data_IF_535618927158
#
_entry.id   IF_535618927158
#
_cell.length_a   1.000
_cell.length_b   1.000
_cell.length_c   1.000
_cell.angle_alpha   90.00
_cell.angle_beta   90.00
_cell.angle_gamma   90.00
#
_symmetry.space_group_name_H-M   'P 1'
#
loop_
_entity.id
_entity.type
_entity.pdbx_description
1 polymer ?
#
# COMPACT_ATOMS: atom_id res chain seq x y z
N UNK A 1 11.35 16.44 12.02
CA UNK A 1 10.25 16.50 11.02
C UNK A 1 9.96 14.51 11.87
N UNK A 2 10.58 13.56 11.55
CA UNK A 2 9.97 12.03 11.49
C UNK A 2 9.52 11.91 12.63
N UNK A 3 9.29 12.38 13.97
CA UNK A 3 8.18 12.39 15.16
C UNK A 3 7.16 12.42 15.18
N UNK A 4 6.61 13.81 14.06
CA UNK A 4 5.63 14.68 14.22
C UNK A 4 4.52 12.98 13.18
N UNK A 5 5.67 12.91 11.87
CA UNK A 5 4.90 12.41 10.84
C UNK A 5 4.47 10.94 12.06
N UNK A 6 5.15 9.87 12.18
CA UNK A 6 5.29 9.39 12.76
C UNK A 6 3.67 8.85 14.05
N UNK A 7 3.50 10.12 14.59
CA UNK A 7 2.50 10.53 15.38
C UNK A 7 1.10 10.10 14.30
N UNK A 8 1.17 11.28 13.38
CA UNK A 8 0.00 11.35 12.06
C UNK A 8 -0.20 10.18 11.96
N UNK A 9 1.11 9.03 11.39
CA UNK A 9 1.03 7.57 10.85
C UNK A 9 0.25 6.78 12.01
N UNK A 10 0.54 7.00 13.35
CA UNK A 10 0.08 6.10 14.23
C UNK A 10 -1.45 6.14 14.28
N UNK A 11 -1.70 7.69 14.22
CA UNK A 11 -3.41 8.17 14.39
C UNK A 11 -4.22 7.69 12.65
N UNK A 12 -3.69 7.57 12.19
CA UNK A 12 -4.06 7.28 10.62
C UNK A 12 -3.93 5.81 10.42
N UNK A 13 -3.13 5.20 11.08
CA UNK A 13 -3.34 3.53 11.22
C UNK A 13 -4.56 3.23 12.37
N UNK A 14 -4.67 3.47 13.09
CA UNK A 14 -5.76 3.62 13.93
C UNK A 14 -6.87 3.78 13.60
N UNK A 15 -7.14 4.86 12.57
CA UNK A 15 -8.32 5.37 12.00
C UNK A 15 -8.64 4.38 10.84
N UNK A 16 -7.55 3.81 10.06
CA UNK A 16 -7.68 3.39 8.95
C UNK A 16 -8.03 1.57 9.49
N UNK A 17 -7.54 1.18 10.44
CA UNK A 17 -7.44 -0.07 10.83
C UNK A 17 -8.81 -0.22 11.32
N UNK A 18 -9.80 0.72 12.25
CA UNK A 18 -10.98 0.71 12.75
C UNK A 18 -11.73 1.09 11.90
N UNK A 19 -11.34 1.48 11.09
CA UNK A 19 -12.91 2.23 9.54
C UNK A 19 -12.82 0.89 8.72
N UNK A 20 -11.44 0.28 8.72
CA UNK A 20 -11.40 -1.07 7.77
C UNK A 20 -12.18 -2.17 8.11
N UNK A 21 -11.80 -2.45 9.41
CA UNK A 21 -12.65 -3.52 10.56
C UNK A 21 -13.66 -3.59 10.31
N UNK A 22 -14.59 -2.00 10.82
CA UNK A 22 -16.31 -1.90 10.79
C UNK A 22 -16.65 -1.89 9.15
N UNK A 23 -16.13 -1.43 8.36
CA UNK A 23 -16.17 -1.84 6.79
C UNK A 23 -16.38 -3.54 6.35
N UNK A 24 -15.25 -4.10 6.55
CA UNK A 24 -15.27 -5.72 6.50
C UNK A 24 -16.52 -5.92 7.47
N UNK A 25 -17.02 -6.09 8.33
CA UNK A 25 -17.67 -6.56 9.39
C UNK A 25 -19.22 -6.12 8.91
N UNK A 26 -19.50 -4.82 8.27
CA UNK A 26 -20.45 -3.99 7.53
C UNK A 26 -21.06 -4.22 5.93
N UNK A 27 -20.24 -4.97 5.47
CA UNK A 27 -19.64 -4.83 4.26
C UNK A 27 -21.29 -4.82 3.53
N UNK A 28 -21.77 -4.25 2.07
CA UNK A 28 -22.70 -3.77 1.58
C UNK A 28 -22.14 -3.50 0.20
N UNK A 29 -22.78 -4.29 -0.78
CA UNK A 29 -22.38 -3.54 -1.80
C UNK A 29 -23.19 -2.09 -2.24
N UNK A 30 -24.25 -2.11 -1.78
CA UNK A 30 -25.57 -1.34 -2.04
C UNK A 30 -25.71 -0.19 -0.79
N UNK A 31 -24.20 -0.30 0.08
CA UNK A 31 -24.44 0.94 1.46
C UNK A 31 -24.68 2.04 1.22
N UNK A 32 -26.08 2.75 1.92
CA UNK A 32 -26.53 4.12 2.06
C UNK A 32 -25.65 4.53 3.45
N UNK A 33 -25.46 6.02 3.58
CA UNK A 33 -25.96 6.38 4.81
C UNK A 33 -24.72 6.44 5.56
N UNK A 34 -24.39 6.17 7.21
CA UNK A 34 -23.37 5.87 7.63
C UNK A 34 -22.15 4.91 7.23
N UNK A 35 -22.45 3.43 6.64
CA UNK A 35 -21.30 2.71 6.12
C UNK A 35 -21.15 3.11 4.93
N UNK A 36 -21.77 4.36 3.79
CA UNK A 36 -20.94 4.74 2.98
C UNK A 36 -20.13 6.02 3.41
N UNK A 37 -20.27 6.72 4.47
CA UNK A 37 -19.64 7.72 5.60
C UNK A 37 -18.46 6.82 6.10
N UNK A 38 -18.39 5.59 6.46
CA UNK A 38 -17.05 4.99 6.85
C UNK A 38 -16.03 4.55 5.89
N UNK A 39 -16.30 3.72 4.62
CA UNK A 39 -15.92 3.57 3.95
C UNK A 39 -15.21 4.75 2.82
N UNK A 40 -15.84 6.09 2.99
CA UNK A 40 -15.29 7.58 2.50
C UNK A 40 -13.90 7.70 3.81
N UNK A 41 -14.21 7.62 4.69
CA UNK A 41 -13.42 7.82 5.51
C UNK A 41 -12.19 7.11 5.68
N UNK A 42 -12.88 5.68 4.99
CA UNK A 42 -11.75 4.30 5.21
C UNK A 42 -10.22 4.75 3.73
N UNK A 43 -11.28 5.28 3.16
CA UNK A 43 -10.73 5.36 1.79
C UNK A 43 -9.61 6.84 1.84
N UNK A 44 -10.01 7.96 2.20
CA UNK A 44 -9.24 9.01 2.98
C UNK A 44 -8.02 8.76 3.82
N UNK A 45 -8.50 7.96 4.72
CA UNK A 45 -7.57 7.57 5.70
C UNK A 45 -6.45 6.63 5.04
N UNK A 46 -6.41 5.97 4.33
CA UNK A 46 -5.76 5.19 3.85
C UNK A 46 -5.01 5.72 3.06
N UNK A 47 -5.18 6.51 1.94
CA UNK A 47 -4.56 7.35 1.01
C UNK A 47 -3.24 8.35 1.27
N UNK A 48 -4.14 8.96 3.33
CA UNK A 48 -3.44 9.92 3.55
C UNK A 48 -2.05 8.99 4.50
N UNK A 49 -2.15 7.78 5.20
CA UNK A 49 -1.70 6.72 5.70
C UNK A 49 -0.92 6.58 4.73
N UNK A 50 -0.81 6.55 3.26
CA UNK A 50 0.50 5.39 2.26
C UNK A 50 1.46 7.08 2.26
N UNK A 51 0.66 8.16 1.72
CA UNK A 51 1.72 9.77 2.09
C UNK A 51 2.78 9.53 3.03
N UNK A 52 1.93 9.47 4.29
CA UNK A 52 2.63 9.83 5.80
C UNK A 52 3.46 8.18 5.50
N UNK A 53 3.62 7.18 5.45
CA UNK A 53 3.96 6.25 4.95
C UNK A 53 5.54 6.28 4.10
N UNK A 54 5.41 6.87 2.75
CA UNK A 54 5.83 7.16 2.24
C UNK A 54 6.59 7.92 2.63
N UNK A 55 6.42 9.43 2.71
CA UNK A 55 7.15 10.67 2.68
C UNK A 55 8.18 10.11 4.49
N UNK A 56 7.42 9.53 5.18
CA UNK A 56 7.85 9.36 6.59
C UNK A 56 9.59 8.33 6.66
N UNK A 57 9.13 7.14 5.45
CA UNK A 57 10.34 6.56 5.14
C UNK A 57 11.55 7.17 4.45
N UNK A 58 11.07 7.72 3.63
CA UNK A 58 11.93 8.82 2.87
C UNK A 58 13.07 9.53 3.47
N UNK A 59 12.23 10.40 4.42
CA UNK A 59 12.85 11.39 5.44
C UNK A 59 13.75 10.16 6.24
N UNK A 60 13.23 9.29 7.16
CA UNK A 60 14.29 8.67 7.61
C UNK A 60 15.28 7.67 7.38
N UNK A 61 15.08 7.30 6.13
CA UNK A 61 16.48 7.30 4.59
C UNK A 61 17.31 8.31 4.96
N UNK A 62 16.99 9.92 4.40
CA UNK A 62 17.78 10.64 4.18
C UNK A 62 18.53 11.21 4.77
N UNK A 63 17.49 11.37 6.60
CA UNK A 63 17.74 12.09 7.81
C UNK A 63 19.03 11.29 8.45
N UNK A 64 18.95 9.62 8.19
CA UNK A 64 20.26 8.82 9.00
C UNK A 64 21.43 8.71 7.60
N UNK A 65 21.19 9.11 6.70
CA UNK A 65 22.65 9.03 5.57
C UNK A 65 23.52 7.88 5.90
N UNK A 66 22.59 6.76 5.72
CA UNK A 66 23.81 5.69 5.53
C UNK A 66 24.67 5.90 3.95
N UNK A 67 25.94 5.39 4.76
CA UNK A 67 26.66 6.22 3.56
C UNK A 67 26.36 5.31 2.14
N UNK A 68 26.34 6.30 0.49
CA UNK A 68 25.45 5.71 -0.64
C UNK A 68 25.60 4.32 -0.88
N UNK A 69 26.29 3.86 -0.69
CA UNK A 69 26.18 2.11 -0.75
C UNK A 69 25.74 1.29 -0.16
N UNK A 70 25.29 1.64 0.98
CA UNK A 70 24.22 1.41 2.08
C UNK A 70 23.05 2.00 2.59
N UNK A 71 22.93 2.79 1.80
CA UNK A 71 21.73 3.27 1.76
C UNK A 71 20.54 2.65 0.70
N UNK A 72 21.22 1.99 -0.53
CA UNK A 72 20.21 1.85 -1.82
C UNK A 72 19.36 0.83 -1.15
N UNK A 73 19.59 -0.56 -0.35
CA UNK A 73 18.74 -1.51 -0.03
C UNK A 73 17.22 -0.54 1.00
N UNK A 74 17.54 0.00 2.06
CA UNK A 74 16.62 1.16 1.98
C UNK A 74 15.37 1.76 1.01
N UNK A 75 16.12 2.37 0.41
CA UNK A 75 16.26 2.99 -0.90
C UNK A 75 14.66 2.14 -1.69
N UNK A 76 15.61 1.01 -1.83
CA UNK A 76 14.65 0.25 -2.97
C UNK A 76 13.36 -0.42 -1.91
N UNK A 77 13.67 -0.71 -0.99
CA UNK A 77 12.52 -1.49 -0.25
C UNK A 77 11.68 -0.03 0.12
N UNK A 78 11.85 0.61 0.27
CA UNK A 78 10.80 2.10 0.90
C UNK A 78 9.98 2.42 -0.94
N UNK A 79 10.53 2.44 -1.99
CA UNK A 79 9.87 2.45 -3.02
C UNK A 79 8.93 0.85 -3.53
N UNK A 80 9.65 0.00 -2.98
CA UNK A 80 8.86 -1.22 -3.29
C UNK A 80 7.33 -0.88 -2.17
N UNK A 81 7.87 -0.76 -1.21
CA UNK A 81 6.62 -0.28 -0.26
C UNK A 81 5.98 0.89 -0.72
N UNK A 82 6.18 1.72 -1.25
CA UNK A 82 4.92 2.88 -2.02
C UNK A 82 4.02 1.99 -3.62
N UNK A 83 4.94 1.00 -4.22
CA UNK A 83 4.00 0.15 -5.14
C UNK A 83 3.27 -0.77 -4.53
N UNK A 84 2.98 -0.88 -3.54
CA UNK A 84 2.74 -2.45 -2.58
C UNK A 84 1.57 -1.58 -2.12
N UNK A 85 1.51 -0.30 -1.55
CA UNK A 85 0.52 0.51 -1.00
C UNK A 85 -0.76 1.21 -2.00
N UNK A 86 0.07 1.30 -3.27
CA UNK A 86 -0.52 1.89 -4.55
C UNK A 86 -1.49 0.73 -4.94
N UNK A 87 -1.20 -0.36 -5.48
CA UNK A 87 -1.67 -1.65 -5.35
C UNK A 87 -2.95 -1.56 -4.57
N UNK A 88 -2.65 -1.57 -2.93
CA UNK A 88 -3.49 -1.24 -1.82
C UNK A 88 -4.54 -1.29 -1.74
N UNK A 89 -4.27 0.25 -2.14
CA UNK A 89 -5.21 1.16 -2.40
C UNK A 89 -6.51 1.01 -3.52
N UNK A 90 -5.47 0.44 -4.72
CA UNK A 90 -6.51 -0.25 -5.70
C UNK A 90 -7.32 -0.87 -5.74
N UNK A 91 -6.97 -2.21 -4.77
CA UNK A 91 -7.62 -3.27 -4.28
C UNK A 91 -8.85 -2.96 -3.78
N UNK A 92 -8.30 -2.04 -2.63
CA UNK A 92 -9.45 -1.91 -2.00
C UNK A 92 -10.54 -0.34 -2.60
N UNK A 93 -10.23 0.01 -3.46
CA UNK A 93 -11.43 0.50 -4.62
C UNK A 93 -12.05 -0.68 -5.26
N UNK A 94 -11.63 -1.53 -6.17
CA UNK A 94 -12.31 -2.87 -6.51
C UNK A 94 -13.04 -3.63 -5.70
N UNK A 95 -12.83 -3.35 -4.69
CA UNK A 95 -13.57 -4.18 -3.69
C UNK A 95 -14.93 -3.41 -2.94
N UNK A 96 -14.81 -2.15 -3.20
CA UNK A 96 -15.45 -1.12 -3.27
C UNK A 96 -16.71 -1.18 -4.05
N UNK A 97 -17.47 -1.98 -4.34
CA UNK A 97 -18.39 -2.13 -5.92
C UNK A 97 -19.63 -1.20 -5.98
N UNK A 98 -18.55 0.11 -6.03
CA UNK A 98 -19.66 1.63 -6.18
C UNK A 98 -19.81 1.65 -7.39
N UNK A 99 -20.68 1.93 -7.67
CA UNK A 99 -20.72 2.48 -9.11
C UNK A 99 -20.18 3.12 -10.28
N UNK A 100 -18.91 3.81 -9.52
CA UNK A 100 -18.01 5.04 -9.65
C UNK A 100 -17.03 3.66 -10.31
N UNK A 101 -16.70 2.30 -9.74
CA UNK A 101 -15.90 1.59 -10.06
C UNK A 101 -16.54 0.53 -11.10
N UNK A 102 -17.60 0.50 -11.48
CA UNK A 102 -18.82 0.05 -12.67
C UNK A 102 -18.16 1.09 -14.00
N UNK A 103 -18.30 2.30 -13.60
CA UNK A 103 -18.03 3.51 -14.59
C UNK A 103 -16.68 2.95 -14.73
N UNK A 104 -15.59 2.75 -14.41
CA UNK A 104 -14.19 2.80 -14.12
C UNK A 104 -14.23 1.55 -15.24
N UNK A 105 -14.09 0.13 -14.95
CA UNK A 105 -14.93 -1.01 -15.77
C UNK A 105 -15.36 -0.50 -17.33
N UNK A 106 -16.36 0.43 -16.57
CA UNK A 106 -17.07 0.49 -18.57
C UNK A 106 -15.73 1.69 -19.32
N UNK A 107 -15.53 2.04 -18.72
CA UNK A 107 -13.70 3.46 -18.82
C UNK A 107 -12.66 2.64 -18.92
N UNK A 108 -12.37 1.62 -18.67
CA UNK A 108 -11.29 0.91 -18.30
C UNK A 108 -11.63 -0.17 -20.02
N UNK A 109 -12.93 -0.05 -20.90
CA UNK A 109 -12.47 -0.69 -21.84
C UNK A 109 -12.72 0.35 -22.79
N UNK A 110 -12.43 1.76 -22.66
CA UNK A 110 -11.81 2.77 -22.95
C UNK A 110 -10.06 2.69 -22.52
N UNK A 111 -9.71 2.62 -21.93
CA UNK A 111 -8.06 2.92 -21.31
C UNK A 111 -7.53 1.08 -21.60
N UNK A 112 -8.09 0.06 -21.66
CA UNK A 112 -8.14 -1.08 -22.24
C UNK A 112 -7.73 -1.05 -23.94
N UNK A 113 -8.28 -0.39 -24.88
CA UNK A 113 -8.23 -0.04 -26.45
C UNK A 113 -6.83 0.85 -26.48
N UNK A 114 -7.01 1.75 -25.53
CA UNK A 114 -5.44 2.61 -25.62
C UNK A 114 -3.84 1.51 -25.29
N UNK A 115 -4.25 0.58 -23.96
CA UNK A 115 -3.04 -0.06 -23.77
C UNK A 115 -2.99 -1.40 -24.89
N UNK A 116 -3.91 -1.94 -25.31
CA UNK A 116 -4.34 -2.82 -26.14
C UNK A 116 -3.47 -2.23 -27.90
N UNK A 117 -3.16 -1.28 -28.00
CA UNK A 117 -2.90 -0.15 -28.82
C UNK A 117 -1.00 -0.50 -28.69
N UNK A 118 -0.53 -0.32 -27.32
CA UNK A 118 0.71 0.12 -26.84
C UNK A 118 1.43 -1.41 -26.79
N UNK A 119 0.93 -2.18 -26.37
CA UNK A 119 0.87 -3.70 -25.52
C UNK A 119 1.05 -4.65 -26.29
N UNK A 120 0.61 -4.51 -28.14
CA UNK A 120 0.52 -5.46 -29.00
C UNK A 120 2.18 -5.92 -29.46
N UNK A 121 3.06 -5.40 -29.05
CA UNK A 121 4.20 -5.66 -29.55
C UNK A 121 5.49 -6.30 -28.20
N UNK A 122 4.39 -6.62 -26.84
CA UNK A 122 5.59 -7.24 -26.06
C UNK A 122 5.26 -8.48 -25.96
N UNK A 123 5.75 -9.46 -25.95
CA UNK A 123 5.63 -10.70 -26.08
C UNK A 123 5.82 -11.58 -24.84
N UNK A 124 4.34 -11.00 -23.87
CA UNK A 124 4.11 -11.20 -22.77
C UNK A 124 2.93 -12.23 -22.47
N UNK A 125 3.31 -13.13 -23.21
CA UNK A 125 2.13 -14.59 -22.81
C UNK A 125 1.59 -14.94 -21.32
N UNK A 126 2.02 -14.03 -20.19
CA UNK A 126 1.66 -13.72 -18.94
C UNK A 126 0.64 -13.05 -18.46
N UNK A 127 0.36 -11.74 -19.61
CA UNK A 127 -0.81 -11.15 -19.67
C UNK A 127 -2.11 -11.63 -20.05
N UNK A 128 -2.06 -12.77 -19.82
CA UNK A 128 -3.54 -13.45 -19.85
C UNK A 128 -4.36 -12.93 -18.46
N UNK A 129 -5.10 -11.66 -18.83
CA UNK A 129 -6.27 -11.57 -17.84
C UNK A 129 -7.52 -12.39 -18.47
N UNK A 130 -7.60 -13.66 -18.12
CA UNK A 130 -8.22 -14.60 -18.79
C UNK A 130 -9.28 -13.60 -18.02
N UNK A 131 -10.62 -14.07 -18.42
CA UNK A 131 -11.97 -13.51 -18.33
C UNK A 131 -12.61 -14.60 -16.93
N UNK A 132 -12.00 -15.27 -16.40
CA UNK A 132 -11.92 -15.96 -14.98
C UNK A 132 -11.91 -15.35 -13.93
N UNK A 133 -11.40 -13.91 -13.97
CA UNK A 133 -11.07 -13.01 -12.72
C UNK A 133 -12.77 -12.42 -12.10
N UNK A 134 -13.82 -12.70 -12.95
CA UNK A 134 -15.26 -12.37 -12.39
C UNK A 134 -16.10 -13.38 -11.19
N UNK A 135 -15.33 -14.81 -11.50
CA UNK A 135 -15.93 -15.30 -10.42
C UNK A 135 -15.53 -15.34 -8.81
N UNK A 136 -16.40 -16.26 -7.68
CA UNK A 136 -16.24 -15.68 -6.29
C UNK A 136 -14.42 -15.94 -6.16
N UNK A 137 -14.09 -16.91 -6.44
CA UNK A 137 -12.50 -17.20 -6.36
C UNK A 137 -11.54 -16.06 -6.34
N UNK A 138 -12.20 -14.97 -7.70
CA UNK A 138 -11.03 -13.86 -7.92
C UNK A 138 -11.17 -12.77 -7.36
N UNK A 139 -13.04 -12.82 -6.74
CA UNK A 139 -12.87 -11.95 -5.65
C UNK A 139 -12.56 -12.32 -4.26
N UNK A 140 -12.74 -13.74 -3.37
CA UNK A 140 -11.81 -14.03 -2.46
C UNK A 140 -10.60 -13.62 -2.36
N UNK A 141 -9.81 -14.05 -3.53
CA UNK A 141 -8.37 -13.57 -3.86
C UNK A 141 -7.93 -12.30 -3.59
N UNK A 142 -8.63 -10.81 -4.01
CA UNK A 142 -8.28 -9.53 -4.35
C UNK A 142 -8.66 -9.53 -2.72
N UNK A 143 -9.70 -10.09 -1.74
CA UNK A 143 -10.09 -9.92 -0.21
C UNK A 143 -8.75 -10.11 0.30
N UNK A 144 -8.10 -11.37 0.38
CA UNK A 144 -7.08 -11.66 1.26
C UNK A 144 -6.03 -10.92 0.55
N UNK A 145 -5.90 -10.87 -0.85
CA UNK A 145 -4.62 -9.61 -0.66
C UNK A 145 -4.64 -8.61 -0.17
N UNK A 146 -5.85 -8.04 0.17
CA UNK A 146 -6.16 -6.40 0.55
C UNK A 146 -6.45 -6.58 1.97
N UNK A 147 -6.38 -7.93 2.95
CA UNK A 147 -6.79 -7.55 4.11
C UNK A 147 -5.47 -8.12 4.92
N UNK A 148 -5.22 -9.20 3.97
CA UNK A 148 -3.70 -10.07 4.69
C UNK A 148 -2.46 -9.97 4.04
N UNK A 149 -2.09 -10.33 2.79
CA UNK A 149 -1.12 -10.65 2.24
C UNK A 149 -0.16 -8.72 1.97
N UNK A 150 -1.06 -7.74 1.27
CA UNK A 150 -0.25 -6.27 0.94
C UNK A 150 0.13 -5.89 2.37
N UNK A 151 -1.06 -5.47 3.24
CA UNK A 151 -0.10 -5.25 4.56
C UNK A 151 0.46 -5.93 5.82
N UNK A 152 0.76 -7.24 5.46
CA UNK A 152 1.71 -7.86 6.20
C UNK A 152 2.96 -7.63 5.14
N UNK A 153 3.44 -7.82 4.04
CA UNK A 153 4.75 -6.94 3.26
C UNK A 153 5.02 -5.96 3.22
N UNK A 154 4.00 -4.91 3.62
CA UNK A 154 3.99 -3.49 3.90
C UNK A 154 4.56 -3.25 5.46
N UNK A 155 3.85 -3.58 6.23
CA UNK A 155 4.84 -4.44 7.65
C UNK A 155 5.84 -4.09 7.61
N UNK A 156 6.27 -5.85 7.16
CA UNK A 156 7.76 -6.33 7.26
C UNK A 156 8.40 -5.43 6.50
N UNK A 157 8.26 -4.57 5.11
CA UNK A 157 9.29 -3.75 4.31
C UNK A 157 9.16 -2.36 5.47
N UNK A 158 8.50 -1.93 6.47
CA UNK A 158 8.57 -1.03 6.94
C UNK A 158 9.39 -1.33 8.45
N UNK A 159 9.44 -2.55 8.87
CA UNK A 159 10.51 -2.67 9.93
C UNK A 159 11.32 -3.22 9.53
N UNK A 160 11.85 -3.47 7.92
CA UNK A 160 13.18 -3.15 7.73
C UNK A 160 13.96 -2.21 7.25
N UNK A 161 12.97 -1.28 6.96
CA UNK A 161 13.72 -0.06 6.41
C UNK A 161 14.65 0.63 7.91
N UNK A 162 13.64 0.63 9.21
CA UNK A 162 13.65 0.78 10.32
C UNK A 162 15.07 0.14 11.07
N UNK A 163 14.80 -0.74 10.93
CA UNK A 163 15.96 -1.50 11.85
C UNK A 163 17.03 -1.55 10.79
N UNK A 164 17.22 -1.75 9.53
CA UNK A 164 18.07 -1.41 8.62
C UNK A 164 19.05 0.32 8.99
N UNK A 165 17.92 1.12 9.00
CA UNK A 165 18.48 2.49 8.93
C UNK A 165 19.15 2.94 10.85
N UNK A 166 18.40 2.06 11.67
CA UNK A 166 18.97 2.08 12.64
C UNK A 166 20.41 1.99 12.90
N UNK A 167 20.79 0.63 12.23
CA UNK A 167 21.87 -0.73 12.29
C UNK A 167 22.85 0.43 11.88
N UNK A 168 22.60 1.51 10.97
CA UNK A 168 23.84 2.21 10.19
C UNK A 168 23.85 3.57 10.69
N UNK A 169 23.08 3.97 11.69
CA UNK A 169 23.43 5.30 12.19
C UNK A 169 23.71 5.33 13.55
N UNK A 170 24.02 4.12 13.67
CA UNK A 170 25.16 3.77 14.62
C UNK A 170 26.92 3.31 15.16
N UNK A 171 27.07 3.50 14.07
CA UNK A 171 28.80 3.04 13.78
C UNK A 171 29.62 2.76 14.89
N UNK A 172 29.19 3.51 15.84
CA UNK A 172 30.29 4.02 16.89
C UNK A 172 30.02 3.22 18.04
N UNK A 173 29.25 2.37 18.50
CA UNK A 173 28.77 1.34 19.91
C UNK A 173 29.39 0.14 19.31
N UNK A 174 31.39 0.25 19.28
CA UNK A 174 31.71 -0.57 19.61
C UNK A 174 31.99 -0.51 21.16
N UNK A 175 32.00 -1.58 22.06
CA UNK A 175 32.03 -1.76 23.20
C UNK A 175 33.77 -0.87 23.04
N UNK A 176 33.86 -0.58 24.01
CA UNK A 176 35.19 0.15 24.63
C UNK A 176 36.02 -0.87 24.92
N UNK A 177 37.31 -1.77 23.51
CA UNK A 177 37.73 -2.68 24.20
C UNK A 177 39.13 -2.27 24.92
N UNK A 178 38.68 -1.40 26.08
CA UNK A 178 39.26 -1.38 27.39
C UNK A 178 39.18 -1.88 28.61
N UNK A 179 39.14 -2.87 28.88
CA UNK A 179 38.91 -3.57 30.39
C UNK A 179 39.49 -4.38 30.19
#
# INVERSE_FOLDING_TARGET
>A
MTRVLAWVGGVLTVVAVGTGAYVAYRYRPDATGFVLGMQRLHAISSIALALVIVVGLAALVWERRPDRRHGIPAFVVTAVIAVVLVVEIRLGWSLAWDQVVMSEVIGGATLRRVQGVLLRDLPIEALRVDAVEHGVDGFRRRVWAHLLVLPVIAGLGIAFVVVWTRRFANPGARPSRDD
#
